data_IF_713085339648
#
_entry.id   IF_713085339648
#
_cell.length_a   1.000
_cell.length_b   1.000
_cell.length_c   1.000
_cell.angle_alpha   90.00
_cell.angle_beta   90.00
_cell.angle_gamma   90.00
#
_symmetry.space_group_name_H-M   'P 1'
#
loop_
_entity.id
_entity.type
_entity.pdbx_description
1 polymer ?
#
# COMPACT_ATOMS: atom_id res chain seq x y z
N UNK A 1 -6.22 -25.07 2.91
CA UNK A 1 -5.01 -24.80 3.15
C UNK A 1 -3.92 -25.77 1.93
N UNK A 2 -4.34 -25.63 0.65
CA UNK A 2 -3.42 -25.92 -0.10
C UNK A 2 -3.19 -24.53 -1.34
N UNK A 3 -4.45 -24.03 -0.94
CA UNK A 3 -4.19 -22.92 -2.43
C UNK A 3 -3.61 -21.74 -2.18
N UNK A 4 -3.23 -21.72 -0.95
CA UNK A 4 -2.35 -20.34 -0.29
C UNK A 4 -1.11 -20.79 -0.54
N UNK A 5 -0.20 -21.94 -0.03
CA UNK A 5 1.02 -22.28 -0.49
C UNK A 5 1.26 -22.37 -1.65
N UNK A 6 0.34 -22.42 -3.00
CA UNK A 6 0.33 -23.14 -4.01
C UNK A 6 0.14 -21.35 -4.94
N UNK A 7 -0.32 -20.14 -4.32
CA UNK A 7 -0.10 -19.29 -4.90
C UNK A 7 1.06 -18.61 -4.42
N UNK A 8 1.45 -18.81 -3.69
CA UNK A 8 2.80 -18.24 -3.14
C UNK A 8 4.37 -19.03 -3.52
N UNK A 9 4.05 -19.82 -3.79
CA UNK A 9 5.32 -20.70 -5.07
C UNK A 9 5.08 -20.37 -6.16
N UNK A 10 3.80 -19.91 -6.80
CA UNK A 10 3.55 -19.28 -8.44
C UNK A 10 4.66 -18.23 -8.28
N UNK A 11 3.94 -17.62 -7.56
CA UNK A 11 4.54 -15.96 -7.42
C UNK A 11 6.16 -15.95 -6.88
N UNK A 12 6.80 -16.78 -6.20
CA UNK A 12 8.21 -16.66 -5.94
C UNK A 12 8.86 -17.55 -7.38
N UNK A 13 7.77 -18.19 -7.99
CA UNK A 13 8.29 -18.50 -9.64
C UNK A 13 8.45 -17.51 -10.97
N UNK A 14 7.07 -16.74 -10.45
CA UNK A 14 6.97 -15.45 -11.69
C UNK A 14 7.92 -14.35 -11.22
N UNK A 15 8.35 -13.96 -10.19
CA UNK A 15 9.38 -13.49 -9.41
C UNK A 15 11.25 -13.94 -9.82
N UNK A 16 11.18 -14.32 -9.26
CA UNK A 16 12.44 -16.23 -9.53
C UNK A 16 12.88 -15.78 -11.00
N UNK A 17 11.64 -16.10 -12.11
CA UNK A 17 11.99 -15.95 -13.90
C UNK A 17 12.47 -14.31 -13.99
N UNK A 18 11.52 -13.44 -13.55
CA UNK A 18 11.89 -11.88 -13.94
C UNK A 18 13.44 -11.50 -13.20
N UNK A 19 14.02 -11.84 -11.60
CA UNK A 19 15.04 -11.59 -11.22
C UNK A 19 16.05 -12.22 -12.44
N UNK A 20 15.52 -13.55 -12.76
CA UNK A 20 16.62 -14.13 -13.18
C UNK A 20 16.95 -13.37 -14.69
N UNK A 21 15.83 -13.47 -15.45
CA UNK A 21 15.95 -12.79 -16.99
C UNK A 21 16.85 -10.98 -16.78
N UNK A 22 16.51 -10.55 -15.85
CA UNK A 22 17.09 -9.22 -15.19
C UNK A 22 18.78 -9.23 -15.21
N UNK A 23 18.79 -10.35 -14.57
CA UNK A 23 20.68 -11.02 -14.36
C UNK A 23 21.21 -10.93 -15.53
N UNK A 24 20.76 -11.82 -16.09
CA UNK A 24 21.38 -11.90 -17.56
C UNK A 24 21.06 -10.37 -18.38
N UNK A 25 20.67 -9.36 -18.14
CA UNK A 25 20.76 -8.58 -18.79
C UNK A 25 19.40 -8.38 -20.29
N UNK A 26 18.67 -9.47 -20.44
CA UNK A 26 17.54 -9.88 -20.91
C UNK A 26 16.39 -8.47 -20.69
N UNK A 27 16.13 -8.23 -19.95
CA UNK A 27 15.16 -7.59 -19.53
C UNK A 27 15.92 -6.03 -18.63
N UNK A 28 15.78 -5.00 -18.91
CA UNK A 28 15.74 -3.72 -18.36
C UNK A 28 14.80 -3.62 -17.01
N UNK A 29 15.24 -4.15 -16.00
CA UNK A 29 13.59 -3.69 -14.96
C UNK A 29 14.50 -3.06 -14.12
N UNK A 30 13.97 -1.54 -13.40
CA UNK A 30 14.25 -1.34 -12.50
C UNK A 30 14.33 -2.30 -10.79
N UNK A 31 15.06 -2.30 -9.63
CA UNK A 31 14.54 -2.85 -8.42
C UNK A 31 13.03 -2.29 -8.33
N UNK A 32 12.62 -1.65 -7.97
CA UNK A 32 11.03 -0.88 -7.95
C UNK A 32 10.20 -1.83 -8.78
N UNK A 33 10.13 -1.87 -9.88
CA UNK A 33 9.51 -2.60 -10.71
C UNK A 33 9.38 -4.12 -10.34
N UNK A 34 10.64 -4.95 -10.15
CA UNK A 34 10.66 -6.14 -9.53
C UNK A 34 10.15 -5.97 -8.14
N UNK A 35 9.95 -5.41 -7.13
CA UNK A 35 9.62 -5.68 -6.04
C UNK A 35 7.46 -5.01 -6.22
N UNK A 36 7.32 -4.19 -6.86
CA UNK A 36 6.08 -3.59 -7.13
C UNK A 36 5.31 -4.75 -8.00
N UNK A 37 5.87 -5.40 -8.75
CA UNK A 37 5.33 -6.85 -9.49
C UNK A 37 5.13 -7.72 -8.83
N UNK A 38 6.14 -7.72 -7.81
CA UNK A 38 6.10 -9.42 -6.59
C UNK A 38 4.91 -9.04 -5.59
N UNK A 39 5.23 -7.52 -5.09
CA UNK A 39 3.54 -7.49 -4.35
C UNK A 39 2.44 -7.41 -5.26
N UNK A 40 2.10 -7.25 -6.42
CA UNK A 40 0.77 -7.43 -7.33
C UNK A 40 0.70 -8.76 -7.00
N UNK A 41 1.65 -9.62 -7.55
CA UNK A 41 1.38 -10.78 -8.21
C UNK A 41 1.10 -11.66 -6.97
N UNK A 42 1.51 -11.31 -5.64
CA UNK A 42 1.12 -12.50 -4.36
C UNK A 42 0.12 -11.72 -3.56
N UNK A 43 -0.42 -10.01 -4.01
CA UNK A 43 -1.52 -9.74 -3.00
C UNK A 43 -3.38 -10.05 -3.68
N UNK A 44 -3.00 -10.20 -5.45
CA UNK A 44 -4.56 -9.98 -6.35
C UNK A 44 -4.92 -10.88 -6.08
N UNK A 45 -4.42 -12.54 -6.01
CA UNK A 45 -5.05 -14.00 -5.37
C UNK A 45 -5.12 -13.85 -4.64
N UNK A 46 -4.34 -13.49 -3.35
CA UNK A 46 -4.75 -13.72 -2.18
C UNK A 46 -6.11 -12.41 -1.57
N UNK A 47 -6.23 -11.42 -2.43
CA UNK A 47 -7.51 -10.32 -2.49
C UNK A 47 -8.63 -11.62 -2.81
N UNK A 48 -8.60 -12.25 -3.56
CA UNK A 48 -9.29 -12.88 -4.34
C UNK A 48 -10.33 -13.96 -2.95
N UNK A 49 -9.24 -14.80 -2.92
CA UNK A 49 -9.32 -15.89 -1.80
C UNK A 49 -10.06 -15.52 -0.28
N UNK A 50 -9.65 -14.05 -0.29
CA UNK A 50 -9.70 -13.42 1.08
C UNK A 50 -11.27 -12.99 1.01
N UNK A 51 -11.43 -12.37 -0.08
CA UNK A 51 -13.04 -12.18 -0.10
C UNK A 51 -14.03 -12.84 -0.36
N UNK A 52 -13.46 -14.54 -0.99
CA UNK A 52 -14.24 -15.60 -0.76
C UNK A 52 -14.75 -16.77 0.03
N UNK A 53 -13.43 -15.93 1.17
CA UNK A 53 -13.27 -17.50 2.49
C UNK A 53 -14.10 -16.12 3.61
N UNK A 54 -14.61 -15.46 3.33
CA UNK A 54 -14.35 -14.08 4.47
C UNK A 54 -13.63 -13.21 5.34
N UNK A 55 -12.21 -14.01 5.29
CA UNK A 55 -11.38 -13.71 6.45
C UNK A 55 -10.69 -12.00 6.24
N UNK A 56 -11.54 -10.77 6.95
CA UNK A 56 -11.26 -9.61 6.96
C UNK A 56 -9.76 -9.12 7.14
N UNK A 57 -8.95 -10.10 8.02
CA UNK A 57 -7.77 -9.38 8.45
C UNK A 57 -7.14 -9.41 7.30
N UNK A 58 -6.84 -10.72 6.54
CA UNK A 58 -5.89 -11.53 5.53
C UNK A 58 -6.42 -10.30 4.05
N UNK A 59 -7.58 -9.80 4.49
CA UNK A 59 -8.18 -8.95 2.98
C UNK A 59 -7.26 -7.81 3.26
N UNK A 60 -7.17 -7.12 4.70
CA UNK A 60 -6.72 -5.94 4.74
C UNK A 60 -5.32 -6.00 4.53
N UNK A 61 -4.73 -6.93 5.02
CA UNK A 61 -3.01 -6.99 4.57
C UNK A 61 -2.74 -7.19 2.98
N UNK A 62 -3.58 -7.91 2.55
CA UNK A 62 -3.52 -8.51 1.10
C UNK A 62 -3.28 -6.77 0.15
N UNK A 63 -4.62 -6.32 0.11
CA UNK A 63 -4.88 -5.12 0.29
C UNK A 63 -3.74 -3.69 0.24
N UNK A 64 -2.91 -3.55 1.56
CA UNK A 64 -2.36 -2.72 1.61
C UNK A 64 -1.10 -3.13 0.44
N UNK A 65 -0.46 -4.77 0.72
CA UNK A 65 0.45 -5.02 0.25
C UNK A 65 0.09 -4.76 -1.69
N UNK A 66 -0.69 -4.95 -1.75
CA UNK A 66 -1.51 -4.22 -3.36
C UNK A 66 -0.98 -3.09 -3.77
N UNK A 67 -1.19 -1.85 -2.63
CA UNK A 67 -1.38 -0.81 -2.86
C UNK A 67 0.33 -0.44 -2.88
N UNK A 68 1.17 -1.21 -1.62
CA UNK A 68 2.53 -0.85 -1.84
C UNK A 68 3.30 -1.37 -3.38
N UNK A 69 2.73 -2.36 -3.53
CA UNK A 69 2.88 -2.69 -4.77
C UNK A 69 3.07 -1.83 -6.13
N UNK A 70 1.69 -1.05 -6.38
CA UNK A 70 1.50 -0.11 -7.28
C UNK A 70 2.30 1.02 -7.05
N UNK A 71 2.34 1.26 -5.53
CA UNK A 71 3.16 2.56 -5.93
C UNK A 71 4.57 2.47 -6.35
N UNK A 72 5.44 1.15 -5.60
CA UNK A 72 6.55 0.67 -6.27
C UNK A 72 6.66 0.79 -7.47
N UNK A 73 5.76 0.21 -8.60
CA UNK A 73 5.84 0.40 -10.04
C UNK A 73 5.42 1.91 -10.17
N UNK A 74 4.57 2.53 -9.85
CA UNK A 74 4.45 4.31 -10.18
C UNK A 74 5.92 5.06 -9.93
N UNK A 75 6.38 4.88 -8.53
CA UNK A 75 7.70 5.46 -8.44
C UNK A 75 8.90 4.84 -9.71
N UNK A 76 8.59 3.53 -10.29
CA UNK A 76 10.04 3.55 -11.08
C UNK A 76 9.71 4.16 -12.49
N UNK A 77 8.26 4.66 -13.08
CA UNK A 77 7.84 5.14 -14.14
C UNK A 77 8.15 6.42 -13.78
N UNK A 78 7.40 7.26 -13.02
CA UNK A 78 7.24 8.76 -13.21
C UNK A 78 8.68 9.14 -11.90
N UNK A 79 9.21 10.18 -12.65
CA UNK A 79 10.25 10.92 -11.83
C UNK A 79 9.42 11.95 -10.87
N UNK A 80 9.57 10.92 -9.54
CA UNK A 80 8.65 11.47 -8.27
C UNK A 80 9.67 12.84 -7.39
N UNK A 81 9.45 14.12 -8.27
CA UNK A 81 9.83 15.33 -7.98
C UNK A 81 9.44 15.99 -6.26
N UNK A 82 8.49 15.50 -5.94
CA UNK A 82 7.51 15.63 -4.78
C UNK A 82 6.99 14.12 -3.88
N UNK A 83 8.11 13.49 -3.34
CA UNK A 83 8.13 12.46 -2.71
C UNK A 83 7.05 12.16 -1.01
N UNK A 84 6.95 13.31 -0.99
CA UNK A 84 6.04 13.77 0.13
C UNK A 84 4.60 13.84 -0.11
N UNK A 85 4.27 15.02 -1.19
CA UNK A 85 3.24 14.55 -1.84
C UNK A 85 2.46 13.53 -2.27
N UNK A 86 3.15 12.50 -2.53
CA UNK A 86 3.00 11.18 -3.49
C UNK A 86 2.73 10.29 -1.94
N UNK A 87 3.21 10.56 -0.76
CA UNK A 87 2.88 9.96 0.45
C UNK A 87 1.40 9.94 0.54
N UNK A 88 1.12 11.67 0.66
CA UNK A 88 -0.16 11.81 1.28
C UNK A 88 -1.03 11.42 0.38
N UNK A 89 -1.33 11.57 -1.04
CA UNK A 89 -1.75 10.96 -1.98
C UNK A 89 -2.10 9.35 -2.31
N UNK A 90 -1.00 8.25 -1.67
CA UNK A 90 -1.08 6.90 -1.60
C UNK A 90 -1.63 6.56 -0.20
N UNK A 91 -1.19 7.09 1.13
CA UNK A 91 -2.39 6.99 2.04
C UNK A 91 -3.84 6.95 1.84
N UNK A 92 -4.34 8.37 1.10
CA UNK A 92 -5.64 8.60 1.22
C UNK A 92 -6.43 7.55 -0.29
N UNK A 93 -5.60 7.08 -1.35
CA UNK A 93 -6.29 5.68 -2.27
C UNK A 93 -6.10 4.56 -1.38
N UNK A 94 -5.36 4.40 -0.43
CA UNK A 94 -4.76 2.88 0.34
C UNK A 94 -5.96 3.12 1.26
N UNK A 95 -6.32 4.25 2.07
CA UNK A 95 -7.11 3.37 2.72
C UNK A 95 -8.49 3.27 2.55
N UNK A 96 -9.07 4.56 1.48
CA UNK A 96 -10.03 4.25 0.55
C UNK A 96 -10.12 3.16 -0.11
N UNK A 97 -9.07 2.42 -1.02
CA UNK A 97 -9.49 1.20 -1.69
C UNK A 97 -9.48 0.02 -0.34
N UNK A 98 -8.95 -0.09 0.75
CA UNK A 98 -9.08 -1.09 1.88
C UNK A 98 -10.22 -0.75 2.14
N UNK A 99 -10.94 0.62 2.56
CA UNK A 99 -12.57 0.42 2.80
C UNK A 99 -13.38 0.20 1.66
N UNK A 100 -13.07 0.18 0.65
CA UNK A 100 -13.94 -0.01 -0.81
C UNK A 100 -13.79 -1.69 -0.38
N UNK A 101 -12.92 -2.36 -0.37
CA UNK A 101 -12.72 -3.92 -0.67
C UNK A 101 -13.38 -4.67 0.52
N UNK A 102 -13.14 -4.25 1.60
CA UNK A 102 -13.93 -4.39 3.07
C UNK A 102 -15.32 -4.69 2.99
N UNK A 103 -16.20 -3.70 2.71
CA UNK A 103 -17.47 -3.21 2.51
C UNK A 103 -18.47 -3.56 1.71
N UNK A 104 -17.46 -3.56 0.30
CA UNK A 104 -17.97 -4.10 -1.27
C UNK A 104 -18.99 -4.77 -1.22
N UNK A 105 -18.69 -6.16 -0.37
CA UNK A 105 -19.65 -7.04 -0.11
C UNK A 105 -21.19 -6.52 1.11
N UNK A 106 -21.13 -5.37 1.84
CA UNK A 106 -21.47 -5.51 2.44
C UNK A 106 -22.64 -4.26 2.30
N UNK A 107 -23.24 -4.04 1.71
CA UNK A 107 -24.47 -3.43 1.80
C UNK A 107 -25.31 -2.24 2.79
N UNK A 108 -25.39 -3.33 3.75
CA UNK A 108 -25.74 -2.70 4.92
C UNK A 108 -25.32 -1.36 5.38
N UNK A 109 -23.72 -1.22 5.37
CA UNK A 109 -23.16 0.17 6.06
C UNK A 109 -22.64 1.09 4.55
N UNK A 110 -23.37 1.27 3.86
CA UNK A 110 -23.61 2.23 2.68
C UNK A 110 -22.59 3.36 3.48
N UNK A 111 -22.31 4.01 4.51
CA UNK A 111 -21.43 4.98 4.65
C UNK A 111 -19.85 4.56 4.43
N UNK A 112 -20.19 3.28 4.97
CA UNK A 112 -18.50 3.50 4.22
C UNK A 112 -17.48 2.93 3.09
N UNK A 113 -18.79 2.59 2.33
CA UNK A 113 -18.56 2.48 1.25
C UNK A 113 -18.38 3.85 0.26
N UNK A 114 -19.53 5.21 0.86
CA UNK A 114 -19.13 6.19 0.40
C UNK A 114 -17.91 7.08 1.05
N UNK A 115 -17.28 6.82 2.13
CA UNK A 115 -16.42 7.22 2.90
C UNK A 115 -14.66 6.45 1.65
N UNK A 116 -15.28 5.44 1.26
CA UNK A 116 -14.28 5.04 0.15
C UNK A 116 -13.85 5.71 -0.79
N UNK A 117 -14.85 5.99 -1.23
CA UNK A 117 -15.07 6.51 -2.28
C UNK A 117 -15.12 7.98 -2.90
N UNK A 118 -15.03 8.54 -1.43
CA UNK A 118 -14.53 10.48 -1.67
C UNK A 118 -13.30 10.03 -0.98
N UNK A 119 -13.03 9.08 -0.20
CA UNK A 119 -11.02 9.12 -0.24
C UNK A 119 -10.17 8.59 -1.54
N UNK A 120 -11.19 7.92 -2.41
CA UNK A 120 -10.42 7.40 -3.82
C UNK A 120 -10.65 9.00 -4.52
N UNK A 121 -11.36 9.56 -4.60
CA UNK A 121 -11.61 10.88 -5.37
C UNK A 121 -10.84 11.99 -5.04
N UNK A 122 -10.89 11.94 -3.23
CA UNK A 122 -9.90 13.22 -3.25
C UNK A 122 -8.41 12.51 -3.31
N UNK A 123 -7.99 11.33 -2.87
CA UNK A 123 -6.63 10.89 -3.44
C UNK A 123 -6.36 11.36 -4.83
N UNK A 124 -7.60 11.15 -5.56
CA UNK A 124 -7.22 11.59 -7.55
C UNK A 124 -6.92 13.42 -7.05
N UNK A 125 -8.16 13.63 -6.77
CA UNK A 125 -7.62 15.47 -6.82
C UNK A 125 -6.65 16.03 -5.71
N UNK A 126 -5.76 15.13 -4.87
CA UNK A 126 -4.44 15.33 -4.06
C UNK A 126 -3.42 15.15 -5.51
N UNK A 127 -3.55 14.22 -6.64
CA UNK A 127 -2.41 14.04 -6.92
C UNK A 127 -2.32 14.94 -8.19
N UNK A 128 -3.40 15.59 -8.84
CA UNK A 128 -3.89 16.74 -9.58
C UNK A 128 -3.86 18.09 -9.34
N UNK A 129 -4.80 18.71 -8.23
CA UNK A 129 -5.00 19.86 -8.23
C UNK A 129 -4.01 20.11 -6.83
N UNK A 130 -3.72 19.69 -5.80
CA UNK A 130 -2.83 20.26 -4.85
C UNK A 130 -1.47 20.38 -4.62
N UNK A 131 -1.07 20.24 -5.97
CA UNK A 131 0.61 21.18 -6.35
C UNK A 131 0.42 22.49 -7.03
N UNK A 132 -1.04 23.01 -7.68
CA UNK A 132 -0.61 23.93 -8.09
C UNK A 132 -1.63 25.29 -6.92
N UNK A 133 -2.20 24.44 -6.13
CA UNK A 133 -2.68 25.32 -4.86
C UNK A 133 -1.54 25.62 -3.88
N UNK A 134 -0.17 24.68 -3.75
CA UNK A 134 0.70 25.16 -3.02
C UNK A 134 0.13 24.04 -1.72
N UNK A 135 -1.01 23.11 -1.24
CA UNK A 135 -1.22 22.30 -0.48
C UNK A 135 -0.16 21.87 0.26
N UNK A 136 0.83 21.21 -0.96
CA UNK A 136 1.94 20.27 -0.43
C UNK A 136 2.83 20.80 0.33
N UNK A 137 2.96 22.12 0.47
CA UNK A 137 3.81 23.20 1.58
C UNK A 137 3.40 23.01 2.92
N UNK A 138 2.05 22.82 3.15
CA UNK A 138 1.28 22.41 4.38
C UNK A 138 1.69 21.06 4.80
N UNK A 139 1.36 20.08 3.72
CA UNK A 139 1.43 18.59 4.25
C UNK A 139 3.11 18.43 4.15
N UNK A 140 3.86 19.13 3.51
CA UNK A 140 5.62 18.55 3.50
C UNK A 140 5.67 19.58 5.51
N UNK A 141 5.35 20.81 5.84
CA UNK A 141 5.76 20.95 7.04
C UNK A 141 4.86 20.21 8.29
N UNK A 142 3.62 19.53 7.70
CA UNK A 142 3.37 18.49 9.12
C UNK A 142 4.09 17.40 8.72
N UNK A 143 4.86 17.01 7.90
CA UNK A 143 5.53 16.12 7.17
C UNK A 143 6.95 16.37 8.14
N UNK A 144 7.29 17.99 8.53
CA UNK A 144 8.73 17.90 9.37
C UNK A 144 8.54 17.80 10.57
N UNK A 145 7.26 17.99 11.35
CA UNK A 145 7.28 17.81 12.75
C UNK A 145 6.87 16.15 13.11
N UNK A 146 5.64 15.61 11.82
CA UNK A 146 6.28 14.69 12.22
C UNK A 146 7.50 13.11 12.29
N UNK A 147 8.48 14.22 11.57
CA UNK A 147 10.31 13.84 11.36
C UNK A 147 10.91 14.13 12.29
N UNK A 148 10.47 15.28 13.65
CA UNK A 148 11.35 15.49 14.63
C UNK A 148 10.04 14.67 15.77
N UNK A 149 8.97 14.16 15.57
CA UNK A 149 8.41 13.73 16.47
C UNK A 149 8.59 12.32 16.11
N UNK A 150 8.71 11.53 15.68
CA UNK A 150 8.62 10.66 15.25
C UNK A 150 9.78 9.39 15.99
N UNK A 151 10.91 9.06 16.53
CA UNK A 151 11.97 8.90 17.60
C UNK A 151 11.28 8.87 18.86
N UNK A 152 10.27 9.80 19.43
CA UNK A 152 9.59 10.02 20.45
C UNK A 152 8.69 9.35 20.95
N UNK A 153 7.96 9.67 19.43
CA UNK A 153 6.47 8.67 19.32
C UNK A 153 7.18 6.96 19.30
N UNK A 154 8.40 6.26 19.04
CA UNK A 154 8.94 4.73 19.03
C UNK A 154 9.61 5.10 20.24
N UNK A 155 10.03 5.67 21.60
CA UNK A 155 10.29 5.84 21.97
C UNK A 155 9.26 5.19 23.12
N UNK A 156 7.89 6.03 23.60
CA UNK A 156 6.88 6.07 24.29
C UNK A 156 6.49 4.29 23.94
N UNK A 157 6.01 4.26 22.55
CA UNK A 157 5.59 2.96 22.23
C UNK A 157 6.74 1.61 22.67
N UNK A 158 7.98 1.73 22.32
CA UNK A 158 9.09 0.93 22.71
C UNK A 158 9.05 0.70 24.45
N UNK A 159 8.50 1.80 25.13
CA UNK A 159 8.31 2.01 26.33
C UNK A 159 7.39 0.97 26.77
N UNK A 160 6.00 1.43 26.04
CA UNK A 160 4.22 0.71 26.54
C UNK A 160 4.54 -0.38 26.33
N UNK A 161 5.34 -0.93 25.02
CA UNK A 161 5.71 -2.67 25.03
C UNK A 161 6.47 -2.90 26.62
N UNK A 162 7.51 -2.51 26.66
CA UNK A 162 7.96 -2.82 27.86
C UNK A 162 7.41 -2.77 29.19
N UNK A 163 6.16 -1.92 29.09
CA UNK A 163 6.04 -2.38 30.49
C UNK A 163 4.52 -3.04 30.45
N UNK A 164 3.99 -3.66 29.19
CA UNK A 164 3.10 -4.33 29.29
C UNK A 164 3.74 -5.58 28.52
N UNK A 165 4.79 -5.99 28.91
CA UNK A 165 5.28 -7.23 29.19
C UNK A 165 4.97 -7.78 30.22
N UNK A 166 4.18 -8.54 30.02
CA UNK A 166 3.76 -9.49 31.09
C UNK A 166 5.39 -10.59 31.52
N UNK A 167 5.39 -10.66 32.92
CA UNK A 167 6.48 -11.68 33.28
C UNK A 167 5.35 -12.73 32.82
#
# INVERSE_FOLDING_TARGET
MNSKKNILGICFLIVGILAILKYFGILIISIEQLMGTAFICYSLPTVYVSLGTGQRNELVLATVIFCIGVVYIVKSYFEILDARGIVFTTILFGSGAVLFLLFIENMKEKVFLISAGTMILLSYFSATNFKEWGLFKYANKLGDIFEIFWPVILLAFGLSVFVNRKK
#
